data_IF_286896870435
#
_entry.id   IF_286896870435
#
_cell.length_a   1.000
_cell.length_b   1.000
_cell.length_c   1.000
_cell.angle_alpha   90.00
_cell.angle_beta   90.00
_cell.angle_gamma   90.00
#
_symmetry.space_group_name_H-M   'P 1'
#
loop_
_entity.id
_entity.type
_entity.pdbx_description
1 polymer ?
#
# COMPACT_ATOMS: atom_id res chain seq x y z
N UNK A 1 -10.47 -5.34 35.65
CA UNK A 1 -10.33 -4.40 34.36
C UNK A 1 -9.15 -4.55 34.47
N UNK A 2 -8.85 -5.25 33.14
CA UNK A 2 -7.99 -5.90 32.73
C UNK A 2 -7.55 -5.38 31.46
N UNK A 3 -6.02 -4.21 31.94
CA UNK A 3 -5.06 -3.41 30.94
C UNK A 3 -4.57 -4.38 29.79
N UNK A 4 -4.92 -4.31 28.82
CA UNK A 4 -3.89 -4.25 27.35
C UNK A 4 -3.01 -3.35 26.82
N UNK A 5 -1.86 -3.50 27.44
CA UNK A 5 -0.84 -2.35 26.98
C UNK A 5 -0.73 -2.75 25.51
N UNK A 6 -1.13 -1.72 24.41
CA UNK A 6 -0.73 -1.70 23.33
C UNK A 6 0.94 -1.16 23.24
N UNK A 7 1.70 -2.19 22.59
CA UNK A 7 3.24 -1.82 22.37
C UNK A 7 3.01 -1.50 21.23
N UNK A 8 3.22 0.16 20.89
CA UNK A 8 3.68 0.48 19.88
C UNK A 8 4.66 0.56 19.59
N UNK A 9 5.60 -0.44 18.33
CA UNK A 9 6.45 -0.84 17.77
C UNK A 9 7.27 0.96 17.62
N UNK A 10 8.34 0.67 18.10
CA UNK A 10 9.16 2.08 18.30
C UNK A 10 9.84 2.34 16.42
N UNK A 11 9.46 3.17 16.13
CA UNK A 11 9.79 4.02 14.85
C UNK A 11 11.45 4.29 15.43
N UNK A 12 12.26 3.42 15.33
CA UNK A 12 13.65 3.33 15.21
C UNK A 12 14.18 3.56 13.49
N UNK A 13 14.53 5.41 13.92
CA UNK A 13 15.31 5.92 13.17
C UNK A 13 16.89 6.24 13.79
N UNK A 14 17.95 5.22 13.27
CA UNK A 14 18.90 5.44 14.06
C UNK A 14 19.90 4.94 12.90
N UNK A 15 19.50 5.95 11.73
CA UNK A 15 20.71 5.87 10.55
C UNK A 15 22.00 6.18 10.63
N UNK A 16 23.15 5.38 11.78
CA UNK A 16 24.51 6.01 11.32
C UNK A 16 24.89 4.20 11.08
N UNK A 17 25.56 4.24 9.96
CA UNK A 17 26.66 3.46 9.55
C UNK A 17 27.15 2.89 8.28
N UNK A 18 28.08 3.33 7.54
CA UNK A 18 28.41 3.51 6.14
C UNK A 18 27.96 4.51 5.29
N UNK A 19 27.90 5.67 4.84
CA UNK A 19 27.85 6.40 3.58
C UNK A 19 29.54 6.35 3.12
N UNK A 20 29.08 5.99 1.62
CA UNK A 20 30.31 5.78 0.55
C UNK A 20 31.07 5.04 0.44
N UNK A 21 30.58 3.25 0.76
CA UNK A 21 31.71 2.37 0.34
C UNK A 21 30.46 1.42 -0.61
N UNK A 22 31.98 1.15 -1.72
CA UNK A 22 30.79 0.03 -2.40
C UNK A 22 30.92 -1.56 -2.01
N UNK A 23 29.55 -1.58 -2.10
CA UNK A 23 29.12 -2.97 -1.53
C UNK A 23 29.05 -4.04 -2.49
N UNK A 24 30.10 -5.26 -2.22
CA UNK A 24 30.12 -6.15 -3.29
C UNK A 24 29.39 -7.52 -2.24
N UNK A 25 28.00 -8.08 -2.98
CA UNK A 25 27.18 -8.65 -2.69
C UNK A 25 28.43 -9.84 -2.86
N UNK A 26 27.75 -11.25 -1.59
CA UNK A 26 27.54 -12.91 -1.64
C UNK A 26 27.84 -13.15 -3.67
N UNK A 27 26.88 -12.81 -3.95
CA UNK A 27 26.77 -13.31 -5.71
C UNK A 27 27.33 -12.69 -6.23
N UNK A 28 28.39 -11.39 -6.13
CA UNK A 28 29.19 -10.90 -6.57
C UNK A 28 28.53 -9.60 -7.35
N UNK A 29 27.53 -9.35 -7.32
CA UNK A 29 26.75 -8.06 -7.78
C UNK A 29 27.42 -6.72 -7.01
N UNK A 30 27.94 -5.41 -7.66
CA UNK A 30 28.46 -4.47 -6.82
C UNK A 30 27.46 -3.18 -6.99
N UNK A 31 27.70 -2.91 -5.82
CA UNK A 31 26.56 -1.38 -5.72
C UNK A 31 27.61 -0.29 -5.15
N UNK A 32 27.10 0.64 -5.73
CA UNK A 32 28.58 2.33 -5.67
C UNK A 32 27.48 3.00 -4.80
N UNK A 33 28.50 3.77 -3.95
CA UNK A 33 27.80 4.63 -2.86
C UNK A 33 26.75 4.36 -1.54
N UNK A 34 27.20 3.02 -1.12
CA UNK A 34 25.79 2.57 -0.87
C UNK A 34 25.21 3.23 0.89
N UNK A 35 24.47 3.54 0.92
CA UNK A 35 23.91 3.91 2.17
C UNK A 35 23.11 3.23 2.29
N UNK A 36 23.28 2.53 4.03
CA UNK A 36 21.93 1.74 4.70
C UNK A 36 20.78 2.74 5.49
N UNK A 37 19.97 2.62 4.97
CA UNK A 37 18.71 3.33 5.37
C UNK A 37 17.95 2.24 6.27
N UNK A 38 17.41 1.18 6.03
CA UNK A 38 16.63 0.88 6.74
C UNK A 38 16.56 -1.17 7.08
N UNK A 39 16.74 -1.54 8.36
CA UNK A 39 16.94 -3.14 8.47
C UNK A 39 15.59 -3.44 8.94
N UNK A 40 14.86 -4.27 8.72
CA UNK A 40 13.90 -5.22 8.97
C UNK A 40 13.46 -6.42 8.38
N UNK A 41 13.35 -7.67 9.10
CA UNK A 41 12.56 -8.67 8.85
C UNK A 41 13.98 -9.41 8.02
N UNK A 42 14.88 -9.26 8.26
CA UNK A 42 16.16 -10.04 7.67
C UNK A 42 16.96 -9.70 6.43
N UNK A 43 16.03 -8.43 6.18
CA UNK A 43 16.88 -7.41 4.88
C UNK A 43 17.38 -6.62 5.32
N UNK A 44 17.76 -5.91 4.73
CA UNK A 44 18.60 -4.55 4.37
C UNK A 44 17.96 -3.77 3.21
N UNK A 45 17.63 -2.48 3.44
CA UNK A 45 17.35 -1.97 2.28
C UNK A 45 18.32 -0.61 2.70
N UNK A 46 18.84 -0.67 0.80
CA UNK A 46 20.16 -0.09 0.25
C UNK A 46 19.36 1.02 -0.15
N UNK A 47 20.23 2.53 -0.45
CA UNK A 47 20.32 3.52 -1.54
C UNK A 47 21.66 3.15 -1.79
N UNK A 48 21.67 3.22 -3.30
CA UNK A 48 22.93 3.27 -4.13
C UNK A 48 22.54 4.10 -5.32
N UNK A 49 24.19 4.64 -6.05
CA UNK A 49 23.68 5.81 -7.57
C UNK A 49 22.36 5.16 -8.58
N UNK A 50 22.74 3.62 -8.52
CA UNK A 50 21.20 3.14 -9.20
C UNK A 50 19.78 3.17 -8.50
N UNK A 51 19.65 3.79 -7.73
CA UNK A 51 18.48 3.74 -6.51
C UNK A 51 18.43 3.04 -5.42
N UNK A 52 17.40 2.13 -5.31
CA UNK A 52 17.32 1.77 -3.75
C UNK A 52 17.29 0.27 -3.87
N UNK A 53 17.42 -0.36 -3.53
CA UNK A 53 17.46 -2.30 -3.62
C UNK A 53 17.07 -2.61 -1.75
N UNK A 54 16.65 -3.59 -1.98
CA UNK A 54 16.23 -4.44 -0.51
C UNK A 54 16.96 -5.56 -0.95
N UNK A 55 17.88 -6.04 0.10
CA UNK A 55 18.79 -7.34 0.16
C UNK A 55 18.82 -8.25 1.29
N UNK A 56 18.87 -9.14 0.85
CA UNK A 56 18.61 -10.66 2.21
C UNK A 56 20.16 -10.17 3.23
N UNK A 57 19.60 -10.10 4.24
CA UNK A 57 21.15 -10.17 5.08
C UNK A 57 22.41 -11.09 4.86
N UNK A 58 22.07 -12.14 4.26
CA UNK A 58 22.90 -13.23 3.88
C UNK A 58 23.50 -13.44 2.20
N UNK A 59 23.05 -11.79 1.44
CA UNK A 59 23.64 -11.46 0.39
C UNK A 59 25.09 -10.36 1.05
N UNK A 60 24.87 -9.84 2.37
CA UNK A 60 25.86 -9.05 2.85
C UNK A 60 27.02 -9.44 3.46
N UNK A 61 28.29 -8.71 3.06
CA UNK A 61 29.79 -9.08 3.52
C UNK A 61 29.24 -9.39 5.39
N UNK A 62 30.54 -10.16 5.72
CA UNK A 62 30.49 -10.56 7.10
C UNK A 62 31.08 -8.97 7.66
N UNK A 63 31.52 -7.95 7.09
CA UNK A 63 31.59 -6.90 7.45
C UNK A 63 30.84 -5.82 7.73
N UNK A 64 29.87 -6.02 7.10
CA UNK A 64 28.55 -5.10 7.09
C UNK A 64 27.55 -6.06 8.26
N UNK A 65 27.77 -6.95 8.27
CA UNK A 65 26.60 -7.97 9.21
C UNK A 65 27.64 -6.78 11.10
N UNK A 66 28.70 -7.69 10.54
CA UNK A 66 29.44 -6.69 12.05
C UNK A 66 29.55 -5.40 12.37
N UNK A 67 29.21 -4.49 11.01
CA UNK A 67 28.96 -3.28 11.62
C UNK A 67 27.47 -3.58 12.45
N UNK A 68 26.53 -3.58 12.26
CA UNK A 68 25.19 -4.03 12.54
C UNK A 68 25.12 -3.93 14.37
N UNK A 69 24.53 -2.84 14.59
CA UNK A 69 24.43 -3.07 16.45
C UNK A 69 23.97 -4.25 16.98
N UNK A 70 24.52 -4.41 18.25
CA UNK A 70 24.12 -5.90 19.37
C UNK A 70 22.56 -5.60 19.49
N UNK A 71 21.79 -4.46 19.60
CA UNK A 71 20.10 -4.25 19.21
C UNK A 71 20.08 -5.18 17.59
N UNK A 72 20.47 -4.60 16.82
CA UNK A 72 20.21 -4.99 15.42
C UNK A 72 19.98 -6.79 15.35
N UNK A 73 21.72 -6.97 15.83
CA UNK A 73 21.70 -8.49 15.76
C UNK A 73 20.70 -9.57 17.26
N UNK A 74 20.56 -8.22 17.68
CA UNK A 74 19.61 -9.25 18.60
C UNK A 74 18.25 -9.71 18.19
N UNK A 75 17.63 -8.56 17.64
CA UNK A 75 16.36 -8.44 16.89
C UNK A 75 16.30 -9.40 15.58
N UNK A 76 17.78 -9.57 15.24
CA UNK A 76 17.49 -10.86 13.98
C UNK A 76 17.35 -12.48 14.48
N UNK A 77 18.07 -12.43 15.57
CA UNK A 77 18.01 -13.89 16.32
C UNK A 77 16.39 -14.05 17.17
N UNK A 78 15.54 -13.02 17.14
CA UNK A 78 14.49 -13.14 17.63
C UNK A 78 13.33 -13.70 16.31
N UNK A 79 14.43 -14.13 15.52
CA UNK A 79 13.73 -14.29 14.02
C UNK A 79 13.15 -16.04 14.03
N UNK A 80 12.16 -16.02 13.60
CA UNK A 80 11.51 -17.81 13.46
C UNK A 80 11.22 -18.36 11.82
N UNK A 81 11.67 -19.46 12.09
CA UNK A 81 11.53 -20.22 10.93
C UNK A 81 9.98 -20.66 10.32
N UNK A 82 9.31 -20.16 9.38
CA UNK A 82 7.94 -20.24 9.11
C UNK A 82 8.06 -21.50 7.86
N UNK A 83 7.46 -22.29 8.02
CA UNK A 83 7.16 -23.21 7.12
C UNK A 83 5.79 -22.91 6.46
N UNK A 84 5.36 -22.73 5.56
CA UNK A 84 4.04 -22.47 4.75
C UNK A 84 3.39 -23.84 4.16
N UNK A 85 2.00 -24.28 4.20
CA UNK A 85 1.48 -25.19 3.57
C UNK A 85 2.00 -26.09 2.58
N UNK A 86 2.71 -25.63 1.77
CA UNK A 86 3.05 -25.98 0.12
C UNK A 86 4.60 -27.10 0.61
N UNK A 87 5.02 -26.61 1.89
CA UNK A 87 6.10 -27.38 2.21
C UNK A 87 7.27 -26.26 2.69
N UNK A 88 7.44 -25.15 1.71
CA UNK A 88 8.47 -24.26 1.71
C UNK A 88 8.91 -23.76 2.99
N UNK A 89 10.41 -23.77 3.57
CA UNK A 89 10.34 -22.60 4.49
C UNK A 89 11.30 -21.76 4.65
N UNK A 90 10.51 -20.40 4.83
CA UNK A 90 11.13 -19.12 5.00
C UNK A 90 12.15 -19.45 6.34
N UNK A 91 13.52 -19.38 6.29
CA UNK A 91 14.19 -19.08 7.61
C UNK A 91 14.46 -17.79 7.99
N UNK A 92 14.26 -17.53 9.40
CA UNK A 92 14.28 -16.15 10.35
C UNK A 92 13.43 -15.13 9.68
N UNK A 93 12.34 -15.10 9.60
CA UNK A 93 11.10 -14.44 9.04
C UNK A 93 10.35 -13.37 9.57
N UNK A 94 10.12 -12.45 9.06
CA UNK A 94 9.36 -12.02 9.91
C UNK A 94 8.13 -11.60 8.89
N UNK A 95 6.50 -11.35 9.37
CA UNK A 95 5.70 -10.94 8.80
C UNK A 95 5.14 -9.32 8.97
N UNK A 96 5.10 -8.99 7.46
CA UNK A 96 4.36 -7.97 7.83
C UNK A 96 2.80 -7.94 6.73
N UNK A 97 1.52 -7.74 7.23
CA UNK A 97 0.24 -7.41 7.20
C UNK A 97 -0.06 -6.66 5.71
N UNK A 98 0.23 -6.75 4.42
CA UNK A 98 -0.20 -5.72 3.13
C UNK A 98 -1.79 -5.82 2.80
N UNK A 99 -2.50 -6.08 3.82
CA UNK A 99 -3.79 -6.44 3.49
C UNK A 99 -4.25 -6.95 1.96
N UNK A 100 -5.81 -7.28 1.69
CA UNK A 100 -6.32 -8.01 1.39
C UNK A 100 -6.04 -9.72 0.72
N UNK A 101 -5.75 -10.18 2.21
CA UNK A 101 -5.92 -11.24 2.38
C UNK A 101 -3.98 -11.90 2.28
N UNK A 102 -3.09 -10.83 2.15
CA UNK A 102 -1.79 -11.39 2.04
C UNK A 102 -1.21 -11.05 3.29
N UNK A 103 0.61 -11.80 3.32
CA UNK A 103 1.03 -11.51 4.26
C UNK A 103 2.54 -11.12 3.51
N UNK A 104 3.13 -9.86 3.79
CA UNK A 104 4.88 -10.33 2.76
C UNK A 104 5.37 -11.17 4.23
N UNK A 105 5.92 -12.10 4.01
CA UNK A 105 7.26 -12.54 4.33
C UNK A 105 8.74 -11.93 4.21
N UNK A 106 9.38 -11.04 4.59
CA UNK A 106 10.69 -10.99 4.87
C UNK A 106 11.60 -12.19 5.35
N UNK A 107 12.29 -12.55 4.62
CA UNK A 107 13.37 -14.19 5.40
C UNK A 107 14.48 -13.28 4.51
N UNK A 108 15.27 -14.31 4.88
CA UNK A 108 16.92 -14.26 4.42
C UNK A 108 17.15 -13.97 3.31
N UNK A 109 15.90 -14.81 2.45
CA UNK A 109 16.64 -15.02 1.30
C UNK A 109 15.71 -13.66 0.05
N UNK A 110 15.37 -12.33 1.37
CA UNK A 110 14.24 -11.39 0.55
C UNK A 110 13.05 -11.61 0.75
N UNK A 111 12.13 -10.53 -0.15
CA UNK A 111 10.56 -10.76 0.44
C UNK A 111 9.65 -11.86 -0.50
N UNK A 112 8.73 -12.52 0.10
CA UNK A 112 8.02 -13.21 -0.40
C UNK A 112 6.39 -12.91 -0.28
N UNK A 113 5.48 -12.80 -1.31
CA UNK A 113 3.66 -12.01 -0.77
C UNK A 113 3.18 -13.87 -1.10
N UNK A 114 2.63 -14.01 0.62
CA UNK A 114 1.92 -15.40 0.41
C UNK A 114 0.51 -15.07 0.87
N UNK A 115 -0.11 -15.96 0.73
CA UNK A 115 -1.45 -15.91 1.23
C UNK A 115 -1.97 -16.29 2.88
N UNK A 116 -2.62 -15.89 3.04
CA UNK A 116 -3.06 -16.10 4.75
C UNK A 116 -3.49 -17.67 5.31
N UNK A 117 -3.90 -17.76 4.14
CA UNK A 117 -4.62 -19.59 3.93
C UNK A 117 -3.24 -20.47 4.03
N UNK A 118 -2.01 -19.94 4.08
CA UNK A 118 -0.94 -21.30 3.57
C UNK A 118 -0.15 -20.50 4.52
N UNK A 119 -0.10 -19.91 5.64
CA UNK A 119 0.48 -19.74 6.63
C UNK A 119 -0.25 -21.16 8.00
N UNK A 120 0.81 -21.52 8.78
CA UNK A 120 0.51 -22.30 9.73
C UNK A 120 -0.51 -21.39 10.83
N UNK A 121 -1.31 -22.45 11.43
CA UNK A 121 -2.19 -21.80 12.11
C UNK A 121 -2.16 -21.07 13.09
N UNK A 122 -0.81 -21.30 14.04
CA UNK A 122 -0.34 -19.99 15.31
C UNK A 122 -0.06 -18.71 14.72
N UNK A 123 0.17 -18.56 12.70
CA UNK A 123 0.87 -17.15 12.48
C UNK A 123 -0.56 -16.42 11.90
N UNK A 124 -1.90 -17.52 11.62
CA UNK A 124 -2.96 -17.15 11.12
C UNK A 124 -3.63 -16.90 11.98
N UNK A 125 -3.53 -16.85 13.49
CA UNK A 125 -4.66 -16.31 14.73
C UNK A 125 -4.24 -14.94 15.06
N UNK A 126 -2.85 -14.73 14.49
CA UNK A 126 -1.97 -12.91 14.90
C UNK A 126 -2.70 -11.83 13.70
N UNK A 127 -3.37 -12.60 12.67
CA UNK A 127 -4.00 -11.49 11.87
C UNK A 127 -5.61 -11.41 12.02
N UNK A 128 -6.02 -12.59 12.70
CA UNK A 128 -7.07 -12.66 12.70
C UNK A 128 -8.41 -11.84 13.61
N UNK A 129 -8.05 -11.01 14.09
CA UNK A 129 -9.01 -10.05 14.97
C UNK A 129 -9.25 -8.76 13.97
N UNK A 130 -8.83 -8.29 12.72
CA UNK A 130 -9.26 -7.28 12.28
C UNK A 130 -9.51 -7.57 10.77
N UNK A 131 -8.78 -8.68 10.25
CA UNK A 131 -9.08 -9.72 8.73
C UNK A 131 -10.13 -10.53 8.88
N UNK A 132 -10.14 -11.02 9.80
CA UNK A 132 -10.87 -12.38 9.24
C UNK A 132 -12.54 -11.97 9.16
N UNK A 133 -12.47 -11.11 9.90
CA UNK A 133 -14.16 -10.52 9.39
C UNK A 133 -14.21 -10.50 7.82
N UNK A 134 -12.78 -9.97 7.31
CA UNK A 134 -13.14 -9.69 6.12
C UNK A 134 -13.00 -10.84 4.81
N UNK A 135 -12.20 -11.72 5.54
CA UNK A 135 -11.48 -12.71 4.86
C UNK A 135 -12.35 -14.25 4.80
N UNK A 136 -13.52 -14.03 5.98
CA UNK A 136 -14.57 -14.85 6.16
C UNK A 136 -15.66 -14.81 5.19
N UNK A 137 -16.33 -13.99 4.32
CA UNK A 137 -17.33 -13.57 3.80
C UNK A 137 -17.41 -14.28 2.28
N UNK A 138 -18.24 -14.92 2.21
CA UNK A 138 -18.35 -15.30 0.88
C UNK A 138 -18.51 -14.39 -0.24
N UNK A 139 -18.18 -15.30 -1.33
CA UNK A 139 -18.64 -13.78 -2.57
C UNK A 139 -19.95 -13.39 -2.33
N UNK A 140 -21.03 -14.34 -2.12
CA UNK A 140 -22.52 -13.59 -1.84
C UNK A 140 -22.41 -13.07 -0.81
N UNK A 141 -21.60 -12.93 0.55
CA UNK A 141 -21.96 -11.86 1.42
C UNK A 141 -21.18 -10.36 1.07
N UNK A 142 -20.24 -10.46 0.16
CA UNK A 142 -19.29 -9.56 -0.39
C UNK A 142 -20.64 -8.82 -0.99
N UNK A 143 -20.98 -9.60 -2.63
CA UNK A 143 -22.51 -8.42 -2.84
C UNK A 143 -23.98 -8.25 -2.02
N UNK A 144 -23.96 -9.02 -1.11
CA UNK A 144 -24.88 -8.59 -0.59
C UNK A 144 -24.74 -7.42 0.83
N UNK A 145 -23.48 -7.49 1.19
CA UNK A 145 -23.07 -5.87 2.09
C UNK A 145 -22.57 -4.96 0.53
N UNK A 146 -22.32 -5.19 -0.62
CA UNK A 146 -22.08 -4.34 -1.56
C UNK A 146 -23.79 -3.86 -2.00
N UNK A 147 -24.52 -4.50 -2.20
CA UNK A 147 -25.82 -3.88 -2.46
C UNK A 147 -26.52 -3.33 -1.15
N UNK A 148 -26.63 -4.44 -0.17
CA UNK A 148 -26.45 -2.74 1.01
C UNK A 148 -26.35 -1.44 1.21
N UNK A 149 -25.12 -1.71 1.07
CA UNK A 149 -24.25 -0.37 0.95
C UNK A 149 -25.08 0.23 -0.60
N UNK A 150 -24.95 -0.45 -1.55
CA UNK A 150 -25.73 0.93 -2.33
C UNK A 150 -26.87 1.33 -2.46
N UNK A 151 -28.55 0.66 -1.54
CA UNK A 151 -29.11 0.77 -1.19
C UNK A 151 -30.03 1.37 -2.29
N UNK A 152 -30.58 2.46 -1.97
CA UNK A 152 -31.30 3.45 -2.71
C UNK A 152 -30.38 4.67 -3.66
N UNK A 153 -28.86 4.64 -3.76
CA UNK A 153 -28.12 5.17 -4.80
C UNK A 153 -27.98 4.69 -6.26
N UNK A 154 -28.24 5.50 -6.59
CA UNK A 154 -28.69 5.86 -7.96
C UNK A 154 -27.38 5.62 -8.94
N UNK A 155 -27.33 4.61 -10.28
CA UNK A 155 -25.72 4.28 -10.75
C UNK A 155 -25.62 5.87 -11.54
N UNK A 156 -24.30 6.16 -12.03
CA UNK A 156 -24.40 7.31 -12.38
C UNK A 156 -23.17 7.05 -13.93
N UNK A 157 -23.43 5.74 -14.82
CA UNK A 157 -22.41 5.38 -15.46
C UNK A 157 -20.73 5.83 -15.79
N UNK A 158 -20.59 6.93 -14.70
CA UNK A 158 -19.02 6.87 -14.38
C UNK A 158 -18.35 5.70 -13.68
N UNK A 159 -17.06 5.57 -13.86
CA UNK A 159 -16.45 4.32 -13.30
C UNK A 159 -14.91 5.99 -12.68
N UNK A 160 -14.40 5.00 -11.75
CA UNK A 160 -13.64 5.29 -10.75
C UNK A 160 -12.30 4.57 -11.75
N UNK A 161 -11.22 5.49 -11.39
CA UNK A 161 -9.97 5.24 -12.73
C UNK A 161 -9.59 3.71 -12.43
N UNK A 162 -9.98 2.88 -11.03
CA UNK A 162 -9.77 1.38 -10.90
C UNK A 162 -11.41 0.47 -11.46
N UNK A 163 -11.93 0.98 -12.00
CA UNK A 163 -12.88 0.54 -12.86
C UNK A 163 -14.31 0.34 -12.13
N UNK A 164 -14.40 1.04 -10.90
CA UNK A 164 -15.53 0.47 -10.09
C UNK A 164 -16.20 1.58 -10.49
N UNK A 165 -17.75 1.33 -10.40
CA UNK A 165 -19.13 1.59 -10.72
C UNK A 165 -19.15 3.46 -9.57
N UNK A 166 -19.83 4.13 -10.54
CA UNK A 166 -20.09 5.55 -9.27
C UNK A 166 -21.40 5.57 -8.88
N UNK A 167 -22.00 5.74 -7.71
CA UNK A 167 -23.36 6.08 -7.48
C UNK A 167 -23.61 7.40 -6.69
N UNK A 168 -24.85 7.94 -6.84
CA UNK A 168 -25.17 9.13 -5.97
C UNK A 168 -26.03 8.71 -5.19
N UNK A 169 -25.71 9.05 -3.76
CA UNK A 169 -26.72 8.98 -2.71
C UNK A 169 -27.76 9.90 -2.55
N UNK A 170 -28.76 9.53 -1.78
CA UNK A 170 -29.57 10.30 -1.23
C UNK A 170 -29.89 12.04 -1.55
N UNK A 171 -28.47 12.08 -0.51
CA UNK A 171 -28.12 13.73 -0.36
C UNK A 171 -27.60 14.20 -1.52
N UNK A 172 -26.91 13.57 -2.99
CA UNK A 172 -26.45 14.26 -3.70
C UNK A 172 -24.77 14.04 -3.24
N UNK A 173 -24.43 13.09 -2.46
CA UNK A 173 -23.02 12.72 -3.08
C UNK A 173 -22.26 11.55 -3.18
N UNK A 174 -21.79 11.88 -4.26
CA UNK A 174 -21.03 10.84 -4.99
C UNK A 174 -20.03 9.79 -4.08
N UNK A 175 -20.26 8.14 -4.71
CA UNK A 175 -19.83 7.24 -3.89
C UNK A 175 -19.73 6.13 -4.79
N UNK A 176 -18.50 5.36 -4.64
CA UNK A 176 -18.45 3.99 -4.79
C UNK A 176 -17.96 3.03 -3.64
N UNK A 177 -18.47 1.92 -4.15
CA UNK A 177 -18.35 0.59 -2.96
C UNK A 177 -17.35 -0.28 -3.05
N UNK A 178 -16.09 -0.29 -1.89
CA UNK A 178 -14.72 -0.70 -1.63
C UNK A 178 -14.92 -2.07 -1.77
N UNK A 179 -14.18 -3.15 -1.70
CA UNK A 179 -14.09 -4.31 -1.70
C UNK A 179 -14.78 -4.92 -0.82
N UNK A 180 -14.25 -3.94 0.67
CA UNK A 180 -15.20 -4.82 1.75
C UNK A 180 -16.68 -4.65 2.20
N UNK A 181 -17.03 -4.07 1.13
CA UNK A 181 -18.88 -3.50 0.94
C UNK A 181 -19.03 -2.15 1.71
N UNK A 182 -17.81 -1.01 1.16
CA UNK A 182 -18.13 0.33 2.05
C UNK A 182 -18.46 1.68 1.14
N UNK A 183 -19.12 2.52 1.71
CA UNK A 183 -19.12 3.24 0.77
C UNK A 183 -17.73 4.23 1.18
N UNK A 184 -17.33 4.04 -0.13
CA UNK A 184 -16.23 5.37 0.01
C UNK A 184 -16.59 6.58 -0.93
N UNK A 185 -16.97 8.02 0.11
CA UNK A 185 -17.29 9.23 -1.01
C UNK A 185 -16.44 9.73 -1.42
N UNK A 186 -16.66 10.02 -2.66
CA UNK A 186 -15.81 10.78 -3.74
C UNK A 186 -15.64 12.17 -3.50
N UNK A 187 -14.41 12.56 -3.11
CA UNK A 187 -14.07 14.58 -2.78
C UNK A 187 -15.10 15.33 -4.23
N UNK A 188 -15.83 16.36 -3.44
CA UNK A 188 -16.15 17.25 -4.92
C UNK A 188 -15.13 17.42 -5.27
N UNK A 189 -14.48 17.65 -6.38
CA UNK A 189 -13.67 18.88 -6.73
C UNK A 189 -14.28 19.76 -6.80
N UNK A 190 -13.72 20.70 -6.17
CA UNK A 190 -13.98 22.16 -5.74
C UNK A 190 -13.43 22.83 -7.57
N UNK A 191 -15.09 22.89 -7.90
CA UNK A 191 -15.12 23.34 -9.21
C UNK A 191 -15.53 24.89 -8.82
N UNK A 192 -14.08 25.76 -9.44
CA UNK A 192 -13.79 27.07 -9.41
C UNK A 192 -15.65 27.62 -9.80
N UNK A 193 -16.65 28.53 -9.16
CA UNK A 193 -17.23 29.20 -9.13
C UNK A 193 -17.24 29.67 -10.64
N UNK A 194 -18.04 29.93 -11.49
CA UNK A 194 -18.67 30.25 -13.08
C UNK A 194 -18.59 31.83 -12.63
N UNK A 195 -17.58 32.29 -13.52
CA UNK A 195 -16.96 33.52 -14.37
C UNK A 195 -18.52 33.44 -15.13
N UNK A 196 -19.27 34.67 -14.50
CA UNK A 196 -20.11 34.83 -15.39
C UNK A 196 -20.05 35.28 -16.74
N UNK A 197 -20.32 35.23 -18.40
CA UNK A 197 -19.98 36.01 -19.34
C UNK A 197 -20.92 36.82 -19.39
N UNK A 198 -19.32 37.64 -19.51
CA UNK A 198 -19.98 39.15 -19.64
C UNK A 198 -20.89 39.73 -20.78
N UNK A 199 -22.02 40.31 -20.89
CA UNK A 199 -22.54 40.86 -21.76
C UNK A 199 -22.11 42.24 -22.86
N UNK A 200 -21.68 41.31 -24.06
CA UNK A 200 -21.54 42.08 -25.33
C UNK A 200 -22.35 41.81 -26.62
N UNK A 201 -23.24 43.20 -26.05
CA UNK A 201 -24.08 43.45 -27.49
C UNK A 201 -23.80 44.48 -28.30
N UNK A 202 -23.31 43.61 -29.32
CA UNK A 202 -23.69 43.68 -31.14
C UNK A 202 -23.76 45.69 -31.19
N UNK A 203 -22.48 45.72 -31.85
CA UNK A 203 -22.60 46.88 -32.98
C UNK A 203 -23.12 46.32 -34.17
N UNK A 204 -24.42 46.72 -34.59
CA UNK A 204 -24.52 46.49 -36.18
C UNK A 204 -24.62 48.17 -37.06
N UNK A 205 -23.79 48.45 -37.69
CA UNK A 205 -24.47 49.69 -38.65
C UNK A 205 -25.14 49.64 -39.87
N UNK A 206 -25.82 50.74 -39.85
CA UNK A 206 -26.03 51.27 -41.39
C UNK A 206 -26.64 50.17 -42.35
N UNK A 207 -27.93 50.38 -43.19
CA UNK A 207 -28.10 49.78 -44.52
C UNK A 207 -27.54 51.07 -45.05
N UNK A 208 -27.32 50.70 -46.69
CA UNK A 208 -26.66 51.47 -47.79
C UNK A 208 -27.93 51.85 -48.37
N UNK A 209 -28.21 53.00 -49.01
CA UNK A 209 -29.02 52.93 -50.31
C UNK A 209 -28.59 52.37 -51.73
N UNK A 210 -29.98 52.41 -52.38
CA UNK A 210 -30.27 53.19 -53.99
C UNK A 210 -31.26 52.20 -54.81
N UNK A 211 -32.60 53.08 -54.76
CA UNK A 211 -32.13 53.13 -57.07
C UNK A 211 -33.78 52.04 -57.14
N UNK A 212 -34.70 52.49 -57.92
CA UNK A 212 -35.69 52.55 -59.14
C UNK A 212 -36.56 53.22 -59.10
N UNK A 213 -35.67 53.88 -60.15
CA UNK A 213 -37.05 54.98 -61.20
C UNK A 213 -38.41 54.61 -61.03
#
# INVERSE_FOLDING_TARGET
MKKVGLLLAVGLVMSSVLCGADLKTESGKVYKNVELRRIAGGCVQIVHDDGATTLGLSELPEQFIAALSIRQRHALQSLVDIQVKDGTVYRKTTLESLGGGFVLLNHLGGSVKVAVGDLPAKYRATFTRRQLSILNKTPEEIKAAAQAAIGTGKPTGEKTADGKDIYVGSRGGRFFVDNDGKKVYLKREKTAAASLPAVSDAQTAAPAARVGK
#
